data_IF_140870456517
#
_entry.id   IF_140870456517
#
_cell.length_a   1.000
_cell.length_b   1.000
_cell.length_c   1.000
_cell.angle_alpha   90.00
_cell.angle_beta   90.00
_cell.angle_gamma   90.00
#
_symmetry.space_group_name_H-M   'P 1'
#
loop_
_entity.id
_entity.type
_entity.pdbx_description
1 polymer ?
#
# COMPACT_ATOMS: atom_id res chain seq x y z
N UNK A 1 -20.18 -3.92 8.26
CA UNK A 1 -20.76 -2.46 8.00
C UNK A 1 -21.41 -1.08 8.36
N UNK A 2 -22.41 -1.92 9.06
CA UNK A 2 -23.46 -0.78 9.54
C UNK A 2 -23.17 -0.42 11.19
N UNK A 3 -22.26 -1.33 11.94
CA UNK A 3 -21.68 -0.74 13.17
C UNK A 3 -20.47 0.00 13.50
N UNK A 4 -19.64 -0.42 12.45
CA UNK A 4 -18.70 0.99 12.05
C UNK A 4 -18.79 2.35 11.80
N UNK A 5 -19.56 2.49 10.72
CA UNK A 5 -20.14 3.96 10.53
C UNK A 5 -20.51 4.51 11.91
N UNK A 6 -21.29 3.64 12.49
CA UNK A 6 -22.18 4.16 14.11
C UNK A 6 -20.99 4.35 15.04
N UNK A 7 -20.11 3.89 14.99
CA UNK A 7 -18.62 4.02 15.41
C UNK A 7 -17.58 5.52 15.05
N UNK A 8 -17.97 5.63 14.01
CA UNK A 8 -16.63 6.90 13.82
C UNK A 8 -18.31 8.33 13.74
N UNK A 9 -19.04 8.00 13.37
CA UNK A 9 -20.61 8.84 14.03
C UNK A 9 -20.35 9.19 14.77
N UNK A 10 -20.38 8.15 16.00
CA UNK A 10 -20.31 8.61 17.66
C UNK A 10 -19.04 9.15 17.93
N UNK A 11 -17.72 8.53 17.01
CA UNK A 11 -16.56 9.54 17.83
C UNK A 11 -16.89 11.25 16.88
N UNK A 12 -17.64 11.31 16.09
CA UNK A 12 -17.93 12.62 15.15
C UNK A 12 -18.89 13.15 16.06
N UNK A 13 -19.52 12.71 16.68
CA UNK A 13 -20.88 13.42 17.43
C UNK A 13 -21.19 13.43 19.10
N UNK A 14 -19.81 12.71 19.45
CA UNK A 14 -19.81 12.36 21.56
C UNK A 14 -19.17 13.04 21.57
N UNK A 15 -18.09 13.90 20.71
CA UNK A 15 -17.04 15.24 21.42
C UNK A 15 -18.02 16.62 21.80
N UNK A 16 -18.43 16.92 23.24
CA UNK A 16 -18.77 17.95 23.27
C UNK A 16 -17.63 18.48 23.31
N UNK A 17 -17.07 19.74 23.46
CA UNK A 17 -16.12 20.64 23.27
C UNK A 17 -15.27 20.63 22.36
N UNK A 18 -15.70 22.10 21.42
CA UNK A 18 -14.77 22.66 20.61
C UNK A 18 -14.24 22.95 21.36
N UNK A 19 -13.01 22.02 21.88
CA UNK A 19 -12.05 22.63 22.60
C UNK A 19 -10.63 22.86 21.34
N UNK A 20 -10.01 24.18 21.74
CA UNK A 20 -8.79 24.69 20.72
C UNK A 20 -8.35 23.57 20.15
N UNK A 21 -8.53 23.55 18.88
CA UNK A 21 -7.68 22.28 17.85
C UNK A 21 -6.53 22.94 18.12
N UNK A 22 -5.53 22.55 19.03
CA UNK A 22 -4.12 22.26 18.48
C UNK A 22 -3.57 22.34 17.09
N UNK A 23 -3.99 23.12 16.57
CA UNK A 23 -2.81 23.27 15.12
C UNK A 23 -1.71 22.81 15.54
N UNK A 24 -1.07 21.74 14.44
CA UNK A 24 0.69 21.41 14.61
C UNK A 24 1.71 22.36 14.51
N UNK A 25 0.66 24.10 14.30
CA UNK A 25 1.81 24.85 14.10
C UNK A 25 3.04 24.91 13.25
N UNK A 26 4.35 25.38 13.23
CA UNK A 26 5.48 24.91 12.30
C UNK A 26 6.18 23.68 12.63
N UNK A 27 5.84 22.88 13.16
CA UNK A 27 6.72 21.92 14.13
C UNK A 27 6.77 20.96 12.43
N UNK A 28 7.73 20.50 12.72
CA UNK A 28 8.04 19.37 11.45
C UNK A 28 8.19 17.91 12.17
N UNK A 29 7.43 17.16 11.25
CA UNK A 29 7.96 15.29 11.58
C UNK A 29 8.12 14.99 10.80
N UNK A 30 9.00 13.77 10.95
CA UNK A 30 9.64 12.66 10.22
C UNK A 30 9.07 11.65 10.62
N UNK A 31 8.97 10.73 9.69
CA UNK A 31 7.57 9.31 10.17
C UNK A 31 9.09 8.16 9.50
N UNK A 32 8.85 7.20 10.27
CA UNK A 32 9.27 5.78 9.35
C UNK A 32 9.10 4.84 9.94
N UNK A 33 7.79 3.98 9.17
CA UNK A 33 7.10 3.50 9.22
C UNK A 33 7.48 2.01 8.28
N UNK A 34 7.16 0.56 8.44
CA UNK A 34 7.35 -0.79 8.08
C UNK A 34 6.39 -1.34 8.52
N UNK A 35 5.91 -2.30 7.33
CA UNK A 35 4.77 -3.45 7.45
C UNK A 35 5.60 -4.57 6.65
N UNK A 36 4.66 -5.71 6.58
CA UNK A 36 4.84 -6.88 5.55
C UNK A 36 2.90 -7.50 6.21
N UNK A 37 2.90 -8.12 5.29
CA UNK A 37 1.42 -9.00 5.14
C UNK A 37 1.73 -9.77 4.12
N UNK A 38 1.34 -11.29 4.42
CA UNK A 38 1.46 -12.69 4.19
C UNK A 38 0.24 -13.14 3.66
N UNK A 39 -0.12 -13.72 2.48
CA UNK A 39 -1.79 -14.13 2.48
C UNK A 39 -1.72 -15.56 1.68
N UNK A 40 -2.02 -16.20 1.95
CA UNK A 40 -2.13 -17.84 0.73
C UNK A 40 -3.44 -18.09 0.35
N UNK A 41 -3.88 -18.45 -0.86
CA UNK A 41 -4.89 -18.23 -1.65
C UNK A 41 -5.05 -19.99 -1.97
N UNK A 42 -6.21 -20.56 -1.57
CA UNK A 42 -6.39 -22.12 -2.41
C UNK A 42 -7.47 -21.78 -3.60
N UNK A 43 -7.06 -22.50 -4.63
CA UNK A 43 -8.37 -22.22 -5.92
C UNK A 43 -8.35 -23.41 -6.48
N UNK A 44 -9.08 -23.83 -7.25
CA UNK A 44 -9.64 -25.36 -7.46
C UNK A 44 -8.68 -25.55 -8.34
N UNK A 45 -7.72 -25.34 -9.14
CA UNK A 45 -6.45 -25.49 -9.70
C UNK A 45 -5.13 -25.46 -9.14
N UNK A 46 -4.48 -24.66 -8.18
CA UNK A 46 -3.66 -24.83 -7.71
C UNK A 46 -3.77 -23.79 -6.35
N UNK A 47 -2.86 -24.39 -5.39
CA UNK A 47 -2.67 -23.50 -4.23
C UNK A 47 -1.94 -22.20 -4.37
N UNK A 48 -1.24 -20.98 -3.69
CA UNK A 48 -0.55 -20.21 -3.82
C UNK A 48 0.05 -19.64 -2.73
N UNK A 49 0.81 -18.31 -2.40
CA UNK A 49 0.83 -18.05 -1.39
C UNK A 49 1.48 -16.05 -1.83
N UNK A 50 1.54 -15.61 -1.47
CA UNK A 50 2.06 -13.88 -1.79
C UNK A 50 2.58 -13.55 0.12
N UNK A 51 3.50 -12.69 -0.58
CA UNK A 51 3.96 -11.45 0.37
C UNK A 51 4.29 -10.38 -0.24
N UNK A 52 3.66 -9.35 0.77
CA UNK A 52 4.36 -7.87 0.46
C UNK A 52 4.49 -6.94 1.60
N UNK A 53 5.80 -6.71 1.17
CA UNK A 53 6.79 -5.59 2.40
C UNK A 53 6.35 -4.11 1.99
N UNK A 54 6.01 -3.41 3.03
CA UNK A 54 6.30 -1.71 2.95
C UNK A 54 6.76 -1.00 3.46
N UNK A 55 7.69 -0.28 3.38
CA UNK A 55 8.37 0.78 3.73
C UNK A 55 8.39 2.25 3.14
N UNK A 56 7.66 3.02 4.63
CA UNK A 56 7.48 4.20 4.41
C UNK A 56 7.98 5.29 4.80
N UNK A 57 8.30 6.51 4.54
CA UNK A 57 8.74 7.48 5.23
C UNK A 57 8.07 8.34 4.99
N UNK A 58 7.98 10.02 5.84
CA UNK A 58 6.94 10.68 5.52
C UNK A 58 7.60 12.25 6.44
N UNK A 59 7.44 13.05 5.81
CA UNK A 59 7.90 14.73 5.78
C UNK A 59 6.82 15.21 5.75
N UNK A 60 6.68 15.47 7.29
CA UNK A 60 5.83 16.94 7.51
C UNK A 60 5.77 18.53 8.16
N UNK A 61 5.19 19.15 7.77
CA UNK A 61 5.34 20.90 8.07
C UNK A 61 3.84 21.61 8.35
N UNK A 62 3.52 21.29 9.26
CA UNK A 62 2.27 21.80 10.64
C UNK A 62 1.69 20.48 10.15
N UNK A 63 0.48 20.74 9.48
CA UNK A 63 -0.55 19.91 9.18
C UNK A 63 -0.38 19.04 7.58
N UNK A 64 0.34 19.61 6.89
CA UNK A 64 0.96 19.35 5.64
C UNK A 64 2.13 17.85 5.41
N UNK A 65 1.76 17.00 4.60
CA UNK A 65 2.93 16.40 4.19
C UNK A 65 2.90 15.32 3.35
N UNK A 66 4.39 15.07 2.88
CA UNK A 66 4.50 14.41 1.74
C UNK A 66 5.16 13.08 1.97
N UNK A 67 4.77 11.58 1.38
CA UNK A 67 5.15 10.38 2.17
C UNK A 67 5.40 9.57 0.67
N UNK A 68 6.89 8.88 0.96
CA UNK A 68 7.20 8.54 -0.15
C UNK A 68 7.48 6.92 0.26
N UNK A 69 6.11 6.04 -0.06
CA UNK A 69 6.00 4.54 0.11
C UNK A 69 7.19 3.31 -0.97
N UNK A 70 7.91 2.58 -0.40
CA UNK A 70 8.28 1.80 -1.28
C UNK A 70 7.35 0.30 -0.63
N UNK A 71 6.78 -0.73 -1.76
CA UNK A 71 6.40 -1.64 -1.82
C UNK A 71 6.88 -2.99 -2.27
N UNK A 72 7.36 -3.62 -1.99
CA UNK A 72 7.67 -5.13 -2.74
C UNK A 72 6.72 -5.96 -2.63
N UNK A 73 6.08 -6.56 -3.79
CA UNK A 73 4.96 -7.86 -3.11
C UNK A 73 5.80 -9.04 -4.22
N UNK A 74 5.51 -10.31 -3.65
CA UNK A 74 5.86 -11.21 -4.42
C UNK A 74 5.31 -12.57 -3.71
N UNK A 75 4.81 -13.09 -5.34
CA UNK A 75 3.97 -14.09 -5.09
C UNK A 75 4.40 -15.70 -6.22
N UNK A 76 3.74 -16.84 -4.78
CA UNK A 76 4.17 -18.12 -5.74
C UNK A 76 3.11 -19.52 -5.92
N UNK A 77 3.07 -19.84 -6.90
CA UNK A 77 1.80 -21.10 -7.06
C UNK A 77 2.65 -22.04 -6.72
N UNK A 78 2.20 -22.84 -5.86
CA UNK A 78 2.81 -23.86 -5.05
C UNK A 78 2.13 -25.41 -5.76
N UNK A 79 3.20 -26.53 -6.01
CA UNK A 79 3.32 -27.74 -6.83
C UNK A 79 2.64 -28.63 -5.89
N UNK A 80 2.48 -30.04 -6.14
CA UNK A 80 1.78 -30.95 -5.64
C UNK A 80 2.97 -31.38 -4.37
N UNK A 81 3.78 -31.45 -4.77
CA UNK A 81 5.28 -31.25 -3.77
C UNK A 81 5.43 -30.26 -2.95
N UNK A 82 5.34 -29.31 -3.02
CA UNK A 82 5.04 -28.46 -1.69
C UNK A 82 6.58 -27.62 -2.80
N UNK A 83 6.81 -27.59 -3.48
CA UNK A 83 7.48 -27.09 -4.67
C UNK A 83 6.96 -25.27 -4.73
N UNK A 84 7.47 -24.03 -4.08
CA UNK A 84 7.43 -22.78 -4.73
C UNK A 84 7.99 -22.30 -5.84
N UNK A 85 6.86 -22.40 -7.08
CA UNK A 85 7.61 -21.64 -8.63
C UNK A 85 6.46 -19.64 -8.63
N UNK A 86 7.73 -19.06 -8.44
CA UNK A 86 7.45 -17.32 -8.72
C UNK A 86 6.64 -17.28 -9.44
N UNK A 87 4.81 -16.42 -9.46
CA UNK A 87 4.32 -16.40 -10.31
C UNK A 87 4.24 -14.51 -10.35
N UNK A 88 4.65 -13.80 -9.95
CA UNK A 88 4.38 -12.45 -9.81
C UNK A 88 5.19 -11.77 -8.71
N UNK A 89 5.81 -10.59 -9.60
CA UNK A 89 6.70 -9.61 -8.32
C UNK A 89 6.46 -8.47 -8.58
N UNK A 90 6.58 -7.49 -7.63
CA UNK A 90 6.35 -5.76 -8.15
C UNK A 90 7.10 -4.94 -7.15
N UNK A 91 7.52 -4.46 -8.30
CA UNK A 91 8.78 -3.19 -7.16
C UNK A 91 8.19 -1.83 -7.63
N UNK A 92 7.17 -1.29 -6.57
CA UNK A 92 6.63 -0.01 -6.63
C UNK A 92 7.22 1.15 -5.77
N UNK A 93 7.36 2.35 -6.16
CA UNK A 93 6.97 3.87 -5.31
C UNK A 93 5.95 4.05 -5.35
N UNK A 94 5.00 4.74 -4.49
CA UNK A 94 3.81 5.60 -3.79
C UNK A 94 4.52 6.72 -3.28
N UNK A 95 3.56 7.76 -3.63
CA UNK A 95 4.10 8.93 -3.30
C UNK A 95 2.27 9.63 -2.78
N UNK A 96 2.36 10.04 -1.83
CA UNK A 96 0.97 10.33 -1.17
C UNK A 96 1.33 11.45 -0.35
N UNK A 97 0.39 12.71 -0.78
CA UNK A 97 -0.12 14.03 -0.26
C UNK A 97 -1.07 13.48 1.52
N UNK A 98 -0.57 14.20 2.06
CA UNK A 98 -0.97 13.81 3.50
C UNK A 98 -1.17 14.92 3.83
N UNK A 99 -2.57 14.76 5.27
CA UNK A 99 -3.26 16.01 6.15
C UNK A 99 -3.43 15.26 7.60
N UNK A 100 -2.58 15.36 8.57
CA UNK A 100 -2.63 15.41 9.98
C UNK A 100 -3.35 16.67 10.69
N UNK A 101 -4.32 15.38 11.26
CA UNK A 101 -5.03 16.15 12.56
C UNK A 101 -4.38 16.18 13.75
N UNK A 102 -4.47 17.15 15.12
CA UNK A 102 -4.24 17.04 16.37
C UNK A 102 -2.47 17.03 16.42
N UNK A 103 -2.24 17.23 17.79
CA UNK A 103 -0.78 17.82 17.83
C UNK A 103 -0.10 16.40 18.51
N UNK A 104 -0.49 15.91 19.49
CA UNK A 104 0.37 14.99 20.17
C UNK A 104 -0.34 13.60 20.12
N UNK A 105 -1.67 13.62 20.10
CA UNK A 105 -2.46 12.36 19.17
C UNK A 105 -3.14 12.88 18.12
N UNK A 106 -2.35 12.44 17.01
CA UNK A 106 -2.32 12.65 15.62
C UNK A 106 -3.26 11.48 14.82
N UNK A 107 -3.98 12.08 14.15
CA UNK A 107 -4.79 11.13 13.02
C UNK A 107 -3.68 11.79 11.52
N UNK A 108 -3.60 10.81 10.41
CA UNK A 108 -3.13 11.57 9.31
C UNK A 108 -3.89 10.42 8.17
N UNK A 109 -4.05 11.20 7.56
CA UNK A 109 -5.24 10.74 6.21
C UNK A 109 -3.71 10.87 4.93
N UNK A 110 -3.76 9.90 4.10
CA UNK A 110 -3.21 10.47 2.52
C UNK A 110 -3.21 9.61 1.65
N UNK A 111 -3.66 10.53 0.10
CA UNK A 111 -3.98 10.02 -0.43
C UNK A 111 -2.94 9.90 -2.09
N UNK A 112 -2.44 8.91 -2.30
CA UNK A 112 -1.65 8.62 -3.88
C UNK A 112 -1.94 9.73 -4.65
N UNK A 113 -0.89 10.14 -4.93
CA UNK A 113 -0.66 11.30 -6.01
C UNK A 113 0.16 10.84 -7.51
N UNK A 114 0.86 9.64 -6.87
CA UNK A 114 1.67 9.61 -8.30
C UNK A 114 2.62 7.74 -7.86
N UNK A 115 2.41 7.17 -8.28
CA UNK A 115 3.08 6.13 -8.75
C UNK A 115 3.72 5.36 -9.60
N UNK A 116 5.38 4.97 -9.21
CA UNK A 116 6.37 4.46 -10.03
C UNK A 116 6.96 3.47 -10.00
N UNK A 117 6.71 2.22 -10.93
CA UNK A 117 7.55 1.12 -10.59
C UNK A 117 7.48 0.16 -11.85
N UNK A 118 7.91 -1.42 -11.51
CA UNK A 118 7.68 -2.69 -12.54
C UNK A 118 7.33 -3.58 -11.65
N UNK A 119 6.83 -4.43 -12.44
CA UNK A 119 5.97 -5.90 -12.12
C UNK A 119 6.36 -6.89 -13.42
N UNK A 120 6.66 -7.90 -12.80
CA UNK A 120 7.12 -9.29 -13.26
C UNK A 120 5.89 -9.69 -13.24
N UNK A 121 5.09 -11.06 -14.51
CA UNK A 121 4.27 -12.17 -14.19
C UNK A 121 5.09 -13.00 -15.13
N UNK A 122 5.22 -14.07 -14.18
CA UNK A 122 5.98 -15.23 -14.48
C UNK A 122 4.70 -16.42 -14.87
N UNK A 123 5.10 -16.69 -16.55
CA UNK A 123 4.65 -18.07 -16.49
C UNK A 123 5.22 -19.44 -16.40
N UNK A 124 4.28 -20.33 -16.02
CA UNK A 124 4.63 -21.94 -15.58
C UNK A 124 5.64 -22.72 -16.36
N UNK A 125 6.18 -22.18 -17.55
CA UNK A 125 7.24 -23.32 -18.75
C UNK A 125 8.54 -21.89 -18.39
N UNK A 126 8.81 -20.70 -17.99
CA UNK A 126 9.78 -20.02 -17.76
C UNK A 126 9.48 -18.59 -18.40
N UNK A 127 8.63 -18.48 -19.27
CA UNK A 127 8.53 -17.27 -20.15
C UNK A 127 8.28 -15.84 -19.19
N UNK A 128 8.55 -14.54 -19.28
CA UNK A 128 8.08 -13.70 -18.51
C UNK A 128 7.69 -12.26 -18.80
N UNK A 129 6.90 -11.24 -18.57
CA UNK A 129 6.24 -10.49 -19.17
C UNK A 129 6.55 -9.46 -18.58
N UNK A 130 6.83 -8.16 -19.09
CA UNK A 130 6.77 -6.77 -17.65
C UNK A 130 5.66 -5.97 -18.60
N UNK A 131 5.38 -5.11 -17.82
CA UNK A 131 4.65 -3.85 -18.72
C UNK A 131 5.32 -2.73 -18.80
N UNK A 132 4.68 -2.39 -20.61
CA UNK A 132 5.73 -1.61 -21.31
C UNK A 132 5.35 0.10 -20.45
N UNK A 133 4.65 0.04 -20.12
CA UNK A 133 4.99 1.41 -19.02
C UNK A 133 5.37 1.29 -17.56
N UNK A 134 6.09 2.15 -17.23
CA UNK A 134 6.55 1.74 -15.39
C UNK A 134 5.51 2.67 -14.79
N UNK A 135 4.50 3.85 -15.15
CA UNK A 135 3.77 4.05 -14.45
C UNK A 135 2.54 3.65 -14.44
N UNK A 136 2.17 2.72 -12.78
CA UNK A 136 1.15 2.44 -12.99
C UNK A 136 -0.63 3.08 -12.63
N UNK A 137 -1.88 2.68 -13.49
CA UNK A 137 -2.80 3.34 -13.12
C UNK A 137 -2.82 3.11 -11.34
N UNK A 138 -4.08 3.78 -10.75
CA UNK A 138 -4.56 3.50 -9.55
C UNK A 138 -5.82 3.68 -8.65
N UNK A 139 -6.57 2.95 -8.20
CA UNK A 139 -7.94 3.07 -7.89
C UNK A 139 -8.24 2.68 -6.28
N UNK A 140 -8.66 3.34 -5.67
CA UNK A 140 -8.67 3.44 -3.99
C UNK A 140 -10.11 2.98 -4.35
N UNK A 141 -9.84 1.70 -3.60
CA UNK A 141 -11.04 0.79 -3.00
C UNK A 141 -11.58 0.93 -1.62
N UNK A 142 -11.42 1.49 -0.85
CA UNK A 142 -11.91 1.76 0.76
C UNK A 142 -13.00 3.10 1.04
N UNK A 143 -12.32 3.94 0.93
CA UNK A 143 -12.57 5.44 0.97
C UNK A 143 -12.30 6.78 -0.16
N UNK A 144 -12.61 5.87 -1.15
CA UNK A 144 -12.13 7.40 -2.19
C UNK A 144 -10.62 6.66 -2.62
N UNK A 145 -10.03 7.88 -3.33
CA UNK A 145 -8.87 8.48 -3.38
C UNK A 145 -7.93 8.16 -1.87
N UNK A 146 -8.33 7.44 -0.57
CA UNK A 146 -7.51 7.50 0.13
C UNK A 146 -6.58 6.29 0.20
N UNK A 147 -5.41 6.27 0.62
CA UNK A 147 -4.31 5.37 0.24
C UNK A 147 -3.55 5.08 1.62
N UNK A 148 -3.68 6.08 2.44
CA UNK A 148 -3.10 5.59 3.23
C UNK A 148 -4.04 6.52 4.85
N UNK A 149 -3.85 5.44 6.33
CA UNK A 149 -4.50 6.02 7.34
C UNK A 149 -3.26 6.10 8.70
N UNK A 150 -2.62 6.77 9.02
CA UNK A 150 -1.89 6.77 10.56
C UNK A 150 -2.51 7.45 11.47
N UNK A 151 -2.23 6.61 12.65
CA UNK A 151 -2.37 7.00 14.45
C UNK A 151 -1.09 6.95 14.65
N UNK A 152 -0.73 8.12 15.26
CA UNK A 152 0.35 8.56 15.93
C UNK A 152 0.21 9.14 17.53
N UNK A 153 1.06 8.62 18.26
CA UNK A 153 1.13 9.41 19.59
C UNK A 153 2.65 9.92 20.45
N UNK A 154 2.91 11.20 20.15
CA UNK A 154 3.55 12.02 20.61
C UNK A 154 3.45 12.14 22.08
N UNK A 155 5.26 12.11 22.50
CA UNK A 155 5.60 11.81 24.08
C UNK A 155 7.17 12.74 23.91
N UNK A 156 7.42 14.19 24.43
CA UNK A 156 8.38 15.30 23.41
C UNK A 156 8.67 15.15 22.27
N UNK A 157 9.49 14.93 21.90
CA UNK A 157 10.49 14.65 20.37
C UNK A 157 10.39 13.43 19.58
N UNK A 158 9.49 12.56 20.42
CA UNK A 158 8.96 11.20 19.82
C UNK A 158 7.70 10.95 19.47
N UNK A 159 7.95 10.11 18.18
CA UNK A 159 6.36 9.81 18.11
C UNK A 159 6.32 7.82 18.06
N UNK A 160 5.27 7.73 18.32
CA UNK A 160 4.94 6.22 17.84
C UNK A 160 3.80 6.43 17.01
N UNK A 161 3.74 5.27 15.89
CA UNK A 161 3.04 5.71 15.05
C UNK A 161 2.43 4.17 14.22
N UNK A 162 1.10 4.10 14.35
CA UNK A 162 0.58 2.34 13.61
C UNK A 162 -0.36 3.53 12.25
N UNK A 163 0.25 2.37 11.09
CA UNK A 163 -0.28 3.31 9.69
C UNK A 163 -1.09 1.78 9.01
N UNK A 164 -2.21 2.09 8.06
CA UNK A 164 -2.60 1.21 6.96
C UNK A 164 -2.35 1.79 5.90
N UNK A 165 -1.14 1.18 4.96
CA UNK A 165 -1.25 1.48 3.78
C UNK A 165 -2.57 0.80 2.52
N UNK A 166 -3.01 1.28 2.00
CA UNK A 166 -4.04 0.31 0.65
C UNK A 166 -3.74 1.13 -0.52
N UNK A 167 -2.39 0.71 -0.94
CA UNK A 167 -2.10 1.43 -2.07
C UNK A 167 -2.01 0.51 -3.14
N UNK A 168 -3.47 0.42 -3.87
CA UNK A 168 -3.67 -0.29 -4.95
C UNK A 168 -3.33 0.46 -5.98
N UNK A 169 -2.46 -0.34 -7.07
CA UNK A 169 -1.57 -0.16 -8.25
C UNK A 169 -1.64 -0.94 -9.68
N UNK A 170 -2.42 -0.84 -10.73
CA UNK A 170 -2.85 -1.68 -11.69
C UNK A 170 -1.74 -1.14 -13.15
N UNK A 171 -0.94 -2.26 -13.44
CA UNK A 171 -0.30 -1.85 -14.48
C UNK A 171 -0.76 -3.05 -15.66
N UNK A 172 -0.88 -1.66 -17.06
CA UNK A 172 -1.08 -2.56 -18.28
C UNK A 172 -0.40 -2.35 -19.47
N UNK A 173 -0.58 -3.30 -20.40
CA UNK A 173 0.02 -3.29 -21.71
C UNK A 173 1.37 -3.88 -21.25
N UNK A 174 1.29 -5.47 -20.81
CA UNK A 174 1.82 -6.61 -20.46
C UNK A 174 2.57 -7.00 -22.09
N UNK A 175 3.97 -6.50 -22.21
CA UNK A 175 5.20 -6.99 -23.36
C UNK A 175 5.91 -8.44 -22.50
N UNK A 176 6.19 -9.64 -23.60
CA UNK A 176 7.07 -10.71 -22.92
C UNK A 176 8.49 -10.41 -23.17
N UNK A 177 9.25 -10.41 -22.21
CA UNK A 177 10.35 -9.90 -22.65
C UNK A 177 11.49 -11.17 -22.75
N UNK A 178 10.51 -12.28 -22.16
CA UNK A 178 11.53 -13.49 -22.80
C UNK A 178 10.28 -14.69 -23.09
N UNK A 179 10.24 -14.94 -24.04
CA UNK A 179 9.59 -15.61 -25.08
C UNK A 179 9.75 -16.97 -24.91
N UNK A 180 9.55 -17.90 -24.43
CA UNK A 180 9.63 -19.80 -25.43
C UNK A 180 8.90 -19.77 -26.90
N UNK A 181 9.17 -20.11 -28.22
CA UNK A 181 8.54 -20.62 -28.30
C UNK A 181 7.15 -20.97 -28.56
N UNK A 182 6.21 -20.73 -28.98
CA UNK A 182 4.86 -21.99 -29.24
C UNK A 182 3.82 -22.11 -28.19
N UNK A 183 4.07 -21.11 -27.12
CA UNK A 183 3.39 -20.23 -25.85
C UNK A 183 2.11 -19.37 -26.52
N UNK A 184 1.02 -19.49 -26.66
CA UNK A 184 -0.22 -18.73 -27.01
C UNK A 184 -0.45 -17.20 -26.20
N UNK A 185 0.52 -16.11 -26.72
CA UNK A 185 0.69 -14.79 -26.51
C UNK A 185 -0.66 -14.38 -26.19
N UNK A 186 -2.01 -14.47 -27.13
CA UNK A 186 -3.18 -13.82 -27.10
C UNK A 186 -4.07 -13.84 -25.84
N UNK A 187 -3.83 -15.54 -25.32
CA UNK A 187 -4.49 -15.59 -24.30
C UNK A 187 -3.94 -14.78 -22.79
N UNK A 188 -2.50 -13.99 -22.88
CA UNK A 188 -2.22 -13.74 -21.82
C UNK A 188 -1.75 -12.27 -21.69
N UNK A 189 -2.55 -11.23 -23.57
CA UNK A 189 -2.61 -9.69 -23.23
C UNK A 189 -3.87 -9.44 -22.61
N UNK A 190 -4.62 -9.88 -21.80
CA UNK A 190 -5.27 -9.54 -21.02
C UNK A 190 -5.32 -9.63 -19.64
N UNK A 191 -3.98 -10.10 -19.09
CA UNK A 191 -3.77 -10.00 -17.83
C UNK A 191 -3.72 -8.75 -17.57
N UNK A 192 -4.76 -8.46 -16.77
CA UNK A 192 -4.95 -7.07 -16.23
C UNK A 192 -4.66 -7.64 -14.67
N UNK A 193 -3.31 -6.71 -14.41
CA UNK A 193 -3.04 -6.75 -12.65
C UNK A 193 -3.99 -6.16 -11.87
N UNK A 194 -4.73 -7.15 -11.25
CA UNK A 194 -5.97 -6.58 -10.34
C UNK A 194 -6.30 -6.90 -9.62
N UNK A 195 -6.02 -6.58 -8.56
CA UNK A 195 -6.57 -6.84 -6.72
C UNK A 195 -6.19 -8.42 -6.16
N UNK A 196 -5.23 -7.62 -5.54
CA UNK A 196 -4.34 -8.16 -4.56
C UNK A 196 -4.78 -7.35 -3.58
N UNK A 197 -5.37 -7.43 -2.44
CA UNK A 197 -5.80 -6.12 -1.65
C UNK A 197 -4.22 -6.00 -0.80
N UNK A 198 -3.32 -4.78 -1.36
CA UNK A 198 -2.39 -4.61 -0.66
C UNK A 198 -2.16 -3.97 0.40
N UNK A 199 -2.99 -4.39 1.69
CA UNK A 199 -3.61 -3.77 2.70
C UNK A 199 -2.27 -4.17 3.52
N UNK A 200 -1.67 -3.54 4.39
CA UNK A 200 -0.52 -3.15 5.16
C UNK A 200 -0.56 -2.60 6.39
N UNK A 201 -0.57 -3.61 7.11
CA UNK A 201 -0.53 -2.61 8.71
C UNK A 201 0.91 -2.38 9.34
N UNK A 202 1.33 -1.49 9.18
CA UNK A 202 2.84 -0.60 9.62
C UNK A 202 2.55 -0.25 11.19
N UNK A 203 4.16 -0.42 12.07
CA UNK A 203 4.67 0.07 12.97
C UNK A 203 5.80 0.81 12.48
N UNK A 204 5.91 2.03 13.50
CA UNK A 204 6.94 3.07 13.17
C UNK A 204 6.84 4.10 13.82
N UNK A 205 7.83 4.43 14.06
CA UNK A 205 8.47 5.75 14.99
C UNK A 205 8.90 7.39 14.20
N UNK A 206 8.37 8.32 14.83
CA UNK A 206 8.47 9.77 14.48
C UNK A 206 9.22 10.73 15.41
N UNK A 207 10.25 11.68 14.29
CA UNK A 207 10.47 12.76 15.12
C UNK A 207 10.13 13.90 15.23
N UNK A 208 9.38 15.05 16.15
CA UNK A 208 9.08 15.80 16.37
C UNK A 208 9.88 17.12 16.58
N UNK A 209 9.88 18.23 15.55
CA UNK A 209 10.83 19.13 16.12
C UNK A 209 9.56 20.49 16.05
#
# INVERSE_FOLDING_TARGET
MKHLIILISILLLSSPVIGDYQTNGNKIRLRYLSGSNEHTRTSPAMDGSSKIDVKTFSLFYGEWGLTKSKLHHKGYWHEKDGTKTPHEEVNVNTYDLNFTFGSDLTLTLGILVFAEGDAIVYSTNGTYFKPKNKNPSFNGHLFGPLSSIYFGYSFGFLELVIGRNDSNVEFEGFECEVCIEGVDFDSQRDLSWGTYPNETTMIGIGIVF
#
